data_IF_322275891365
#
_entry.id   IF_322275891365
#
_cell.length_a   1.000
_cell.length_b   1.000
_cell.length_c   1.000
_cell.angle_alpha   90.00
_cell.angle_beta   90.00
_cell.angle_gamma   90.00
#
_symmetry.space_group_name_H-M   'P 1'
#
loop_
_entity.id
_entity.type
_entity.pdbx_description
1 polymer ?
#
# COMPACT_ATOMS: atom_id res chain seq x y z
N UNK A 1 -74.69 17.99 -40.15
CA UNK A 1 -74.78 16.60 -39.38
C UNK A 1 -74.31 16.74 -38.31
N UNK A 2 -75.49 15.41 -37.45
CA UNK A 2 -75.69 15.65 -36.58
C UNK A 2 -74.39 14.84 -35.47
N UNK A 3 -74.31 15.79 -34.19
CA UNK A 3 -74.10 15.02 -32.64
C UNK A 3 -73.54 13.69 -32.39
N UNK A 4 -73.19 13.35 -31.15
CA UNK A 4 -71.76 13.10 -30.67
C UNK A 4 -71.88 11.94 -29.54
N UNK A 5 -71.16 11.04 -29.12
CA UNK A 5 -71.06 10.09 -27.59
C UNK A 5 -69.28 9.76 -27.84
N UNK A 6 -68.91 10.18 -26.89
CA UNK A 6 -68.76 10.10 -25.51
C UNK A 6 -68.97 8.64 -24.41
N UNK A 7 -67.20 8.24 -24.31
CA UNK A 7 -67.06 7.16 -23.40
C UNK A 7 -67.14 6.21 -23.00
N UNK A 8 -66.82 5.16 -22.08
CA UNK A 8 -65.35 5.15 -21.71
C UNK A 8 -64.36 4.01 -21.03
N UNK A 9 -63.69 4.29 -20.51
CA UNK A 9 -62.97 3.22 -19.04
C UNK A 9 -62.44 1.77 -19.64
N UNK A 10 -61.03 2.13 -19.89
CA UNK A 10 -60.39 0.64 -19.41
C UNK A 10 -58.89 1.19 -18.97
N UNK A 11 -58.13 1.64 -18.34
CA UNK A 11 -57.77 1.45 -17.41
C UNK A 11 -56.26 0.72 -17.96
N UNK A 12 -54.95 1.67 -18.34
CA UNK A 12 -54.62 1.88 -16.96
C UNK A 12 -54.16 1.34 -15.64
N UNK A 13 -53.63 0.01 -15.72
CA UNK A 13 -53.04 -0.70 -14.69
C UNK A 13 -52.35 -2.10 -15.12
N UNK A 14 -51.80 -2.28 -16.73
CA UNK A 14 -50.80 -3.33 -17.03
C UNK A 14 -49.11 -2.71 -17.13
N UNK A 15 -49.02 -1.72 -17.39
CA UNK A 15 -47.83 -0.95 -17.70
C UNK A 15 -46.94 -0.50 -16.77
N UNK A 16 -46.95 -0.64 -15.15
CA UNK A 16 -46.31 -0.47 -14.30
C UNK A 16 -45.96 -1.24 -13.30
N UNK A 17 -45.86 -2.65 -13.39
CA UNK A 17 -45.37 -4.18 -12.70
C UNK A 17 -44.71 -5.13 -13.25
N UNK A 18 -44.01 -4.22 -14.45
CA UNK A 18 -43.03 -5.22 -15.01
C UNK A 18 -41.70 -4.54 -14.89
N UNK A 19 -41.40 -3.32 -14.45
CA UNK A 19 -40.11 -2.59 -14.62
C UNK A 19 -39.33 -2.30 -13.17
N UNK A 20 -39.95 -3.09 -12.00
CA UNK A 20 -39.28 -3.13 -10.76
C UNK A 20 -38.61 -4.56 -10.11
N UNK A 21 -38.38 -5.04 -11.11
CA UNK A 21 -37.85 -6.72 -10.80
C UNK A 21 -36.47 -7.36 -11.23
N UNK A 22 -35.57 -5.98 -11.12
CA UNK A 22 -34.20 -5.94 -12.32
C UNK A 22 -32.95 -5.29 -11.16
N UNK A 23 -33.53 -5.38 -9.83
CA UNK A 23 -32.16 -5.03 -8.94
C UNK A 23 -32.14 -5.73 -7.86
N UNK A 24 -31.58 -7.08 -7.62
CA UNK A 24 -31.40 -7.83 -7.11
C UNK A 24 -29.65 -8.48 -7.36
N UNK A 25 -28.84 -8.14 -7.77
CA UNK A 25 -27.71 -8.37 -8.29
C UNK A 25 -26.91 -9.00 -6.39
N UNK A 26 -26.63 -9.82 -6.06
CA UNK A 26 -25.92 -10.60 -4.99
C UNK A 26 -24.64 -9.69 -5.16
N UNK A 27 -23.99 -8.81 -4.48
CA UNK A 27 -23.14 -8.43 -4.14
C UNK A 27 -21.51 -9.88 -4.00
N UNK A 28 -20.94 -9.87 -4.79
CA UNK A 28 -19.95 -11.05 -5.24
C UNK A 28 -18.83 -9.98 -3.81
N UNK A 29 -18.69 -10.90 -2.99
CA UNK A 29 -18.08 -10.60 -1.70
C UNK A 29 -16.94 -11.32 -2.34
N UNK A 30 -15.61 -10.43 -3.05
CA UNK A 30 -14.30 -11.53 -2.90
C UNK A 30 -13.87 -11.49 -1.61
N UNK A 31 -13.99 -13.11 -0.99
CA UNK A 31 -13.21 -13.17 -0.08
C UNK A 31 -11.34 -12.62 0.27
N UNK A 32 -10.96 -11.32 1.18
CA UNK A 32 -10.04 -10.94 1.13
C UNK A 32 -8.84 -11.88 2.02
N UNK A 33 -8.25 -12.54 1.33
CA UNK A 33 -7.28 -13.64 1.82
C UNK A 33 -5.99 -12.93 2.40
N UNK A 34 -6.29 -12.97 3.78
CA UNK A 34 -5.21 -12.55 4.88
C UNK A 34 -3.77 -12.99 4.37
N UNK A 35 -3.18 -12.22 3.66
CA UNK A 35 -1.77 -12.84 3.30
C UNK A 35 -0.92 -12.37 4.57
N UNK A 36 -0.26 -14.03 5.00
CA UNK A 36 0.28 -14.16 6.60
C UNK A 36 1.39 -13.00 6.15
N UNK A 37 1.37 -11.58 6.18
CA UNK A 37 2.75 -10.39 6.11
C UNK A 37 3.78 -10.87 7.50
N UNK A 38 4.40 -11.39 6.87
CA UNK A 38 5.67 -11.59 7.72
C UNK A 38 6.44 -10.24 8.10
N UNK A 39 7.10 -9.74 9.05
CA UNK A 39 7.68 -8.33 9.31
C UNK A 39 8.71 -8.21 9.58
N UNK A 40 9.67 -7.44 8.96
CA UNK A 40 10.84 -7.43 9.24
C UNK A 40 11.12 -7.74 11.16
N UNK A 41 12.82 -8.11 11.46
CA UNK A 41 12.31 -8.28 13.04
C UNK A 41 13.21 -7.17 13.72
N UNK A 42 12.41 -6.47 15.17
CA UNK A 42 13.15 -5.28 15.09
C UNK A 42 12.06 -4.04 14.13
N UNK A 43 11.85 -4.33 13.14
CA UNK A 43 11.34 -2.83 12.29
C UNK A 43 9.20 -3.19 12.20
N UNK A 44 8.49 -2.31 13.12
CA UNK A 44 7.21 -2.29 12.47
C UNK A 44 7.05 -2.21 10.53
N UNK A 45 7.75 -3.16 9.68
CA UNK A 45 7.59 -2.53 8.77
C UNK A 45 7.62 -4.09 7.94
N UNK A 46 6.30 -4.63 6.93
CA UNK A 46 6.28 -5.74 6.67
C UNK A 46 7.53 -5.81 5.39
N UNK A 47 7.71 -7.14 5.91
CA UNK A 47 8.71 -7.77 4.46
C UNK A 47 8.10 -7.83 3.20
N UNK A 48 8.84 -7.18 2.22
CA UNK A 48 8.26 -7.81 0.79
C UNK A 48 7.79 -9.07 0.42
N UNK A 49 6.84 -9.38 -0.16
CA UNK A 49 6.65 -10.84 -0.70
C UNK A 49 7.88 -10.64 -1.54
N UNK A 50 8.03 -11.81 -0.99
CA UNK A 50 9.42 -12.88 -1.94
C UNK A 50 10.85 -12.44 -1.68
N UNK A 51 10.82 -11.61 -0.53
CA UNK A 51 12.33 -11.64 -0.04
C UNK A 51 12.65 -12.23 1.14
N UNK A 52 14.05 -12.35 1.68
CA UNK A 52 13.81 -12.67 3.10
C UNK A 52 14.90 -11.47 4.03
N UNK A 53 14.39 -11.35 5.41
CA UNK A 53 15.61 -10.86 6.55
C UNK A 53 17.18 -11.35 6.03
N UNK A 54 18.29 -10.53 5.82
CA UNK A 54 19.42 -10.79 6.13
C UNK A 54 19.97 -10.76 7.45
N UNK A 55 19.70 -11.62 8.77
CA UNK A 55 19.72 -11.55 10.54
C UNK A 55 20.69 -11.22 9.97
N UNK A 56 22.37 -11.17 9.83
CA UNK A 56 24.03 -11.06 9.87
C UNK A 56 23.54 -9.62 9.33
N UNK A 57 23.12 -8.83 8.56
CA UNK A 57 23.14 -7.27 8.50
C UNK A 57 22.46 -6.41 8.82
N UNK A 58 21.55 -7.38 9.87
CA UNK A 58 21.29 -6.00 11.14
C UNK A 58 22.00 -5.67 12.47
N UNK A 59 21.41 -4.31 12.68
CA UNK A 59 22.59 -3.45 13.37
C UNK A 59 21.34 -2.83 14.70
N UNK A 60 20.97 -3.09 15.95
CA UNK A 60 20.21 -2.48 16.68
C UNK A 60 21.17 -1.65 17.51
N UNK A 61 21.12 -0.54 17.87
CA UNK A 61 22.10 0.80 18.72
C UNK A 61 20.56 1.50 19.66
N UNK A 62 20.76 1.35 20.67
CA UNK A 62 20.32 1.69 21.68
C UNK A 62 21.15 2.82 22.47
N UNK A 63 20.14 3.76 22.60
CA UNK A 63 21.15 4.77 23.51
C UNK A 63 19.85 5.67 24.39
N UNK A 64 20.50 6.87 25.04
CA UNK A 64 19.44 7.70 26.26
C UNK A 64 18.29 8.69 24.74
N UNK A 65 19.38 8.99 23.50
CA UNK A 65 18.54 9.84 22.44
C UNK A 65 17.87 8.82 21.47
N UNK A 66 17.51 8.04 22.02
CA UNK A 66 16.74 6.91 21.09
C UNK A 66 17.21 5.56 20.51
N UNK A 67 16.60 4.82 19.32
CA UNK A 67 17.10 3.50 18.99
C UNK A 67 17.28 3.82 17.45
N UNK A 68 18.43 3.45 17.18
CA UNK A 68 18.98 3.78 15.62
C UNK A 68 18.55 2.08 15.09
N UNK A 69 18.18 1.86 14.26
CA UNK A 69 18.03 0.00 13.89
C UNK A 69 18.30 0.27 12.02
N UNK A 70 19.39 -0.68 11.74
CA UNK A 70 19.35 -0.95 10.35
C UNK A 70 19.15 -2.03 10.17
N UNK A 71 18.46 -2.52 9.06
CA UNK A 71 18.21 -3.99 8.50
C UNK A 71 18.29 -3.89 7.07
N UNK A 72 18.45 -5.52 6.46
CA UNK A 72 18.52 -5.66 5.06
C UNK A 72 17.45 -7.03 4.65
N UNK A 73 16.68 -7.11 3.39
CA UNK A 73 16.07 -7.45 3.36
C UNK A 73 16.50 -8.22 1.91
N UNK A 74 17.01 -9.53 0.64
CA UNK A 74 17.39 -9.99 -0.06
C UNK A 74 16.44 -10.66 -1.02
N UNK A 75 15.72 -10.29 -2.19
CA UNK A 75 14.97 -11.86 -2.94
C UNK A 75 15.10 -11.68 -4.66
N UNK A 76 14.60 -12.68 -5.08
CA UNK A 76 14.65 -12.04 -6.80
C UNK A 76 13.34 -12.04 -6.98
N UNK A 77 12.98 -10.51 -6.48
CA UNK A 77 11.68 -9.52 -6.95
C UNK A 77 11.92 -8.56 -7.76
N UNK A 78 11.20 -7.52 -8.28
CA UNK A 78 11.86 -6.18 -8.74
C UNK A 78 11.92 -5.44 -7.72
N UNK A 79 13.02 -4.51 -8.27
CA UNK A 79 13.16 -3.41 -7.51
C UNK A 79 12.15 -2.30 -7.47
N UNK A 80 11.42 -2.12 -8.63
CA UNK A 80 10.56 -1.22 -8.84
C UNK A 80 9.36 -1.55 -8.02
N UNK A 81 8.88 -2.77 -8.08
CA UNK A 81 7.57 -3.47 -7.49
C UNK A 81 7.74 -2.92 -6.05
N UNK A 82 9.11 -3.53 -5.20
CA UNK A 82 9.39 -3.37 -3.91
C UNK A 82 9.21 -1.48 -3.75
N UNK A 83 9.75 -0.53 -4.43
CA UNK A 83 9.75 0.63 -4.45
C UNK A 83 7.92 1.31 -4.11
N UNK A 84 7.21 0.80 -4.95
CA UNK A 84 5.73 1.02 -5.22
C UNK A 84 5.14 0.23 -4.20
N UNK A 85 5.34 -0.76 -3.59
CA UNK A 85 4.78 -0.72 -2.40
C UNK A 85 5.26 -0.58 -1.44
N UNK A 86 6.33 0.02 -0.88
CA UNK A 86 6.89 0.58 0.55
C UNK A 86 5.81 2.02 0.06
N UNK A 87 6.21 3.04 -0.99
CA UNK A 87 5.14 3.67 -1.26
C UNK A 87 3.66 4.23 -0.93
N UNK A 88 3.08 2.93 -0.78
CA UNK A 88 1.61 2.49 -0.04
C UNK A 88 1.84 2.12 1.29
N UNK A 89 2.58 0.76 1.27
CA UNK A 89 2.88 0.46 3.21
C UNK A 89 3.13 1.43 3.97
N UNK A 90 4.01 2.21 3.59
CA UNK A 90 4.88 3.38 4.43
C UNK A 90 3.56 4.25 5.08
N UNK A 91 2.99 5.01 4.59
CA UNK A 91 2.29 5.81 4.80
C UNK A 91 1.10 5.31 5.47
N UNK A 92 0.50 4.08 5.17
CA UNK A 92 -0.70 3.24 5.98
C UNK A 92 -0.30 2.86 7.34
N UNK A 93 1.71 2.78 7.68
CA UNK A 93 1.79 2.68 9.06
C UNK A 93 2.17 4.21 9.76
N UNK A 94 1.27 4.95 9.41
CA UNK A 94 1.54 6.50 9.78
C UNK A 94 2.91 7.11 9.57
N UNK A 95 3.67 6.61 8.43
CA UNK A 95 4.53 7.98 8.19
C UNK A 95 4.73 8.76 7.14
N UNK A 96 5.03 9.70 7.52
CA UNK A 96 4.82 10.69 6.23
C UNK A 96 6.03 10.91 5.19
N UNK A 97 5.59 10.45 4.21
CA UNK A 97 6.67 11.01 2.79
C UNK A 97 6.96 11.50 2.34
N UNK A 98 8.28 11.79 2.55
CA UNK A 98 8.70 13.45 1.68
C UNK A 98 8.23 12.94 0.56
N UNK A 99 7.69 13.61 -0.32
CA UNK A 99 7.69 13.86 -1.80
C UNK A 99 8.62 15.13 -2.64
N UNK A 100 9.39 15.92 -1.57
CA UNK A 100 10.71 16.62 -1.68
C UNK A 100 11.83 16.20 -2.15
N UNK A 101 12.61 16.79 -3.00
CA UNK A 101 14.00 15.91 -3.25
C UNK A 101 14.76 15.83 -2.49
N UNK A 102 15.14 14.06 -1.68
CA UNK A 102 15.76 13.78 -0.50
C UNK A 102 17.20 13.77 -0.97
N UNK A 103 17.68 14.93 0.19
CA UNK A 103 19.53 14.92 -0.06
C UNK A 103 19.97 13.84 -0.58
N UNK A 104 20.96 13.40 -1.49
CA UNK A 104 21.69 12.26 -1.61
C UNK A 104 22.63 12.27 -0.75
N UNK A 105 22.68 12.73 0.93
CA UNK A 105 23.12 12.15 2.04
C UNK A 105 22.51 10.90 2.66
N UNK A 106 20.90 11.35 2.44
CA UNK A 106 20.14 10.21 3.06
C UNK A 106 19.64 9.11 1.95
N UNK A 107 19.96 9.54 0.63
CA UNK A 107 20.18 8.37 -0.17
C UNK A 107 21.34 7.60 -0.82
N UNK A 108 21.65 6.47 -0.40
CA UNK A 108 22.98 5.46 -0.99
C UNK A 108 23.31 6.18 -2.62
N UNK A 109 24.44 6.86 -2.82
CA UNK A 109 24.51 6.73 -4.19
C UNK A 109 24.06 5.75 -5.24
N UNK A 110 24.36 4.55 -5.12
CA UNK A 110 24.35 3.06 -5.64
C UNK A 110 22.69 2.43 -5.86
N UNK A 111 21.51 3.47 -4.79
CA UNK A 111 20.47 2.97 -4.86
C UNK A 111 19.11 3.30 -6.16
N UNK A 112 18.85 2.55 -6.82
CA UNK A 112 17.81 3.10 -8.13
C UNK A 112 16.99 3.07 -7.24
N UNK A 113 16.12 2.95 -6.03
CA UNK A 113 15.23 3.89 -5.31
C UNK A 113 15.21 4.07 -3.95
N UNK A 114 15.00 5.18 -3.46
CA UNK A 114 14.77 6.09 -1.89
C UNK A 114 13.69 6.46 -2.18
N UNK A 115 13.20 5.73 -0.81
CA UNK A 115 12.23 6.34 -0.02
C UNK A 115 12.85 7.28 1.95
N UNK A 116 12.01 8.17 1.70
CA UNK A 116 12.24 8.73 3.21
C UNK A 116 11.11 9.38 3.39
N UNK A 117 10.93 8.88 4.76
CA UNK A 117 9.83 8.94 5.32
C UNK A 117 10.30 9.75 7.14
N UNK A 118 9.04 10.43 7.40
CA UNK A 118 8.97 10.96 8.89
C UNK A 118 7.84 10.51 9.94
N UNK A 119 8.12 10.15 10.91
CA UNK A 119 7.25 9.76 12.11
C UNK A 119 7.22 9.91 12.94
N UNK A 120 7.13 11.18 13.76
CA UNK A 120 6.94 11.77 15.31
C UNK A 120 8.77 12.38 15.28
N UNK A 121 9.35 11.94 15.68
CA UNK A 121 10.90 12.31 15.94
C UNK A 121 12.05 11.38 15.58
N UNK A 122 11.05 10.50 14.89
CA UNK A 122 11.94 9.43 13.37
C UNK A 122 11.97 9.57 12.31
N UNK A 123 13.13 9.15 11.83
CA UNK A 123 13.26 9.04 9.81
C UNK A 123 13.74 7.59 9.63
N UNK A 124 12.71 7.06 8.42
CA UNK A 124 13.11 6.46 8.02
C UNK A 124 13.35 6.47 6.52
N UNK A 125 14.05 6.05 6.36
CA UNK A 125 15.15 5.76 4.77
C UNK A 125 14.77 4.49 4.16
N UNK A 126 14.52 4.25 3.26
CA UNK A 126 14.25 2.89 2.43
C UNK A 126 15.12 2.69 1.57
N UNK A 127 16.23 2.20 1.01
CA UNK A 127 17.02 2.37 -0.25
C UNK A 127 16.85 0.99 -0.80
N UNK A 128 16.53 0.84 -2.26
CA UNK A 128 16.71 -0.16 -3.14
C UNK A 128 17.19 -0.30 -4.22
N UNK A 129 18.06 -1.19 -4.51
CA UNK A 129 19.20 -1.46 -5.32
C UNK A 129 19.07 -3.11 -6.38
N UNK A 130 19.42 -2.94 -7.34
CA UNK A 130 19.87 -4.35 -7.62
C UNK A 130 21.34 -4.70 -7.65
N UNK A 131 21.98 -5.59 -7.71
CA UNK A 131 23.14 -6.20 -7.84
C UNK A 131 23.13 -7.47 -8.23
N UNK A 132 22.92 -8.73 -7.94
CA UNK A 132 22.07 -10.30 -8.23
C UNK A 132 20.87 -10.21 -8.01
N UNK A 133 20.80 -9.99 -7.02
CA UNK A 133 18.76 -9.84 -6.71
C UNK A 133 18.38 -8.44 -5.84
N UNK A 134 17.52 -8.06 -5.73
CA UNK A 134 17.09 -6.81 -5.18
C UNK A 134 17.51 -6.95 -3.71
N UNK A 135 17.70 -6.01 -3.65
CA UNK A 135 19.05 -5.72 -1.84
C UNK A 135 17.98 -4.53 -1.55
N UNK A 136 17.04 -4.93 -0.71
CA UNK A 136 16.38 -3.65 0.55
C UNK A 136 16.96 -3.15 1.68
N UNK A 137 17.59 -1.82 1.74
CA UNK A 137 18.06 -1.66 3.05
C UNK A 137 17.22 -0.57 3.80
N UNK A 138 16.70 -0.76 5.03
CA UNK A 138 15.98 -0.40 6.17
C UNK A 138 16.88 0.45 7.09
N UNK A 139 16.66 2.01 7.39
CA UNK A 139 17.77 2.68 8.60
C UNK A 139 16.06 3.40 9.19
N UNK A 140 16.15 3.09 10.36
CA UNK A 140 15.54 3.78 11.22
C UNK A 140 16.13 4.84 12.33
N UNK A 141 15.90 6.31 12.01
CA UNK A 141 17.42 7.16 13.38
C UNK A 141 15.88 8.14 13.81
N UNK A 142 16.78 8.34 15.25
CA UNK A 142 15.97 9.72 15.65
C UNK A 142 16.33 10.88 14.85
N UNK A 143 15.48 12.04 15.01
CA UNK A 143 15.87 13.36 14.36
C UNK A 143 16.40 14.45 15.77
#
# INVERSE_FOLDING_TARGET
MLGPMITPRKISLIMLFLASLALALPGFVVPAMAQEENFMEDLDLPLFPGTSEVEEERVVFDSPGGRIIKAMATGPVSAQAAYDYYRVVVPSLGWDVSEQPVPEEQCEETAQYCLVAVRDDESLVITISFDRQTVIRYSVTPE
#
